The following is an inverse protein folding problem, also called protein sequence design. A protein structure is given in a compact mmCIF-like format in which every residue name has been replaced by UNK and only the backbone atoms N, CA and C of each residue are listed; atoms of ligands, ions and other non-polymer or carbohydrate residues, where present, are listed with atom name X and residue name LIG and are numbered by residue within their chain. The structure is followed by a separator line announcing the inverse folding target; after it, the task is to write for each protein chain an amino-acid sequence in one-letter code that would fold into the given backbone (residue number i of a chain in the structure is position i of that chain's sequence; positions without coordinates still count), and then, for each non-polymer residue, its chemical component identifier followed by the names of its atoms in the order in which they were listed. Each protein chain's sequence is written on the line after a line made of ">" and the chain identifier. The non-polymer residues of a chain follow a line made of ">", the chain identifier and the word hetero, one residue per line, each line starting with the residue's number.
data_IF_706550625974
#
_entry.id   IF_706550625974
#
_cell.length_a   1.000
_cell.length_b   1.000
_cell.length_c   1.000
_cell.angle_alpha   90.00
_cell.angle_beta   90.00
_cell.angle_gamma   90.00
#
_symmetry.space_group_name_H-M   'P 1'
#
loop_
_entity.id
_entity.type
_entity.pdbx_description
1 polymer ?
#
# COMPACT_ATOMS: atom_id res chain seq x y z
N UNK A 1 15.88 77.39 -9.84
CA UNK A 1 16.87 76.11 -10.55
C UNK A 1 16.49 75.08 -9.57
N UNK A 2 15.44 73.95 -9.66
CA UNK A 2 15.56 72.92 -8.60
C UNK A 2 15.57 71.69 -9.26
N UNK A 3 16.19 70.76 -9.37
CA UNK A 3 16.66 69.63 -9.42
C UNK A 3 16.24 68.51 -8.46
N UNK A 4 14.47 67.74 -8.96
CA UNK A 4 14.12 66.71 -8.06
C UNK A 4 14.98 65.55 -8.32
N UNK A 5 15.33 65.08 -7.58
CA UNK A 5 16.40 63.57 -7.39
C UNK A 5 15.27 62.60 -7.36
N UNK A 6 15.07 61.90 -8.65
CA UNK A 6 14.34 60.15 -8.36
C UNK A 6 15.98 59.58 -7.96
N UNK A 7 15.19 58.89 -6.93
CA UNK A 7 15.79 57.74 -6.37
C UNK A 7 15.09 56.14 -7.37
N UNK A 8 16.46 56.17 -7.25
CA UNK A 8 16.30 54.24 -8.10
C UNK A 8 15.25 53.19 -7.37
N UNK A 9 14.19 53.22 -8.17
CA UNK A 9 13.09 51.83 -7.77
C UNK A 9 14.10 50.75 -7.93
N UNK A 10 14.55 49.72 -6.92
CA UNK A 10 15.46 48.62 -6.49
C UNK A 10 14.38 47.50 -6.83
N UNK A 11 14.73 47.55 -8.50
CA UNK A 11 13.79 46.13 -9.16
C UNK A 11 14.16 45.06 -7.90
N UNK A 12 13.39 44.26 -7.72
CA UNK A 12 13.06 42.67 -6.88
C UNK A 12 13.24 41.99 -8.43
N UNK A 13 14.59 41.78 -8.34
CA UNK A 13 14.98 40.76 -9.08
C UNK A 13 14.38 39.36 -8.59
N UNK A 14 12.70 38.17 -9.36
CA UNK A 14 12.69 37.70 -9.03
C UNK A 14 13.30 36.47 -9.53
N UNK A 15 13.92 35.85 -8.98
CA UNK A 15 14.85 34.90 -9.57
C UNK A 15 13.82 33.53 -10.34
N UNK A 16 13.30 33.82 -11.44
CA UNK A 16 12.45 32.77 -12.30
C UNK A 16 13.48 31.31 -12.59
N UNK A 17 12.61 30.58 -11.81
CA UNK A 17 13.29 29.09 -12.04
C UNK A 17 12.91 28.82 -13.22
N UNK A 18 13.91 28.41 -14.16
CA UNK A 18 13.92 27.47 -15.33
C UNK A 18 13.21 26.48 -15.28
N UNK A 19 12.34 25.88 -16.64
CA UNK A 19 11.90 24.57 -16.93
C UNK A 19 13.09 23.60 -16.37
N UNK A 20 14.15 23.77 -17.31
CA UNK A 20 15.82 22.93 -17.02
C UNK A 20 15.73 22.69 -15.47
N UNK A 21 15.93 23.70 -15.18
CA UNK A 21 15.84 23.60 -13.44
C UNK A 21 15.03 22.67 -12.22
N UNK A 22 13.53 22.53 -12.87
CA UNK A 22 12.68 22.36 -12.39
C UNK A 22 13.05 20.50 -12.74
N UNK A 23 12.87 20.20 -13.75
CA UNK A 23 12.89 19.33 -14.37
C UNK A 23 15.02 18.35 -13.73
N UNK A 24 15.59 18.92 -13.39
CA UNK A 24 17.09 18.58 -12.97
C UNK A 24 16.14 18.11 -11.45
N UNK A 25 15.41 19.14 -11.03
CA UNK A 25 15.23 18.87 -9.21
C UNK A 25 14.24 17.85 -9.16
N UNK A 26 13.68 18.13 -10.35
CA UNK A 26 12.51 16.61 -10.29
C UNK A 26 13.15 15.59 -10.11
N UNK A 27 14.26 15.70 -10.87
CA UNK A 27 15.12 14.28 -11.40
C UNK A 27 15.72 13.80 -10.83
N UNK A 28 16.86 14.59 -9.91
CA UNK A 28 17.32 14.53 -8.74
C UNK A 28 16.77 14.08 -7.68
N UNK A 29 15.70 14.69 -7.25
CA UNK A 29 14.27 14.29 -6.09
C UNK A 29 14.44 12.64 -5.93
N UNK A 30 13.53 12.16 -7.76
CA UNK A 30 13.16 10.85 -7.72
C UNK A 30 14.38 10.00 -7.71
N UNK A 31 15.27 10.57 -8.24
CA UNK A 31 16.60 9.33 -8.48
C UNK A 31 17.40 9.36 -6.72
N UNK A 32 17.24 9.79 -6.20
CA UNK A 32 17.38 10.46 -4.41
C UNK A 32 16.45 9.69 -3.98
N UNK A 33 14.93 9.14 -4.27
CA UNK A 33 13.90 8.48 -3.50
C UNK A 33 14.66 7.11 -3.91
N UNK A 34 14.96 6.49 -5.35
CA UNK A 34 15.36 5.73 -5.90
C UNK A 34 16.52 5.33 -5.46
N UNK A 35 17.42 5.79 -4.67
CA UNK A 35 18.61 5.51 -3.92
C UNK A 35 18.30 4.82 -2.65
N UNK A 36 17.27 5.95 -1.72
CA UNK A 36 16.70 5.35 -0.53
C UNK A 36 16.33 3.96 -0.69
N UNK A 37 15.24 3.63 -1.50
CA UNK A 37 14.58 2.31 -1.62
C UNK A 37 15.68 1.30 -1.98
N UNK A 38 17.05 1.88 -2.51
CA UNK A 38 17.27 0.80 -3.40
C UNK A 38 18.52 0.41 -2.39
N UNK A 39 18.91 1.13 -1.21
CA UNK A 39 20.00 1.00 -0.02
C UNK A 39 19.51 0.35 0.47
N UNK A 40 18.45 -0.40 1.38
CA UNK A 40 17.84 -1.04 1.98
C UNK A 40 17.36 -0.45 3.26
N UNK A 41 17.21 0.84 3.19
CA UNK A 41 17.40 1.97 4.30
C UNK A 41 15.82 1.57 5.42
N UNK A 42 14.78 0.94 4.16
CA UNK A 42 13.61 0.67 5.03
C UNK A 42 13.84 -0.39 5.70
N UNK A 43 14.23 -1.59 5.78
CA UNK A 43 14.70 -2.99 6.32
C UNK A 43 14.37 -2.58 7.80
N UNK A 44 15.33 -1.87 8.39
CA UNK A 44 15.48 -1.49 9.87
C UNK A 44 14.42 -0.71 9.90
N UNK A 45 13.11 -0.56 9.59
CA UNK A 45 12.40 0.30 9.94
C UNK A 45 11.05 -0.58 9.98
N UNK A 46 11.24 -1.69 9.96
CA UNK A 46 10.28 -3.02 9.62
C UNK A 46 9.96 -3.75 10.97
N UNK A 47 8.11 -4.05 11.42
CA UNK A 47 8.02 -4.28 12.01
C UNK A 47 7.34 -5.49 12.11
N UNK A 48 6.91 -6.07 11.42
CA UNK A 48 6.23 -6.95 10.80
C UNK A 48 7.35 -7.91 9.68
N UNK A 49 7.31 -9.20 9.93
CA UNK A 49 8.15 -10.10 8.52
C UNK A 49 6.58 -11.38 8.07
N UNK A 50 7.53 -11.52 7.16
CA UNK A 50 6.74 -12.19 6.09
C UNK A 50 6.68 -13.44 6.96
N UNK A 51 7.80 -14.40 7.67
CA UNK A 51 7.41 -15.57 8.51
C UNK A 51 6.59 -15.13 9.54
N UNK A 52 6.34 -14.86 10.14
CA UNK A 52 5.49 -14.71 11.52
C UNK A 52 3.98 -14.18 10.88
N UNK A 53 3.75 -13.36 10.02
CA UNK A 53 2.57 -13.15 9.50
C UNK A 53 2.02 -14.51 8.63
N UNK A 54 2.82 -15.19 8.21
CA UNK A 54 2.35 -16.39 7.70
C UNK A 54 2.04 -17.41 8.37
N UNK A 55 2.80 -17.79 9.72
CA UNK A 55 2.75 -18.51 10.69
C UNK A 55 1.53 -18.18 11.20
N UNK A 56 1.08 -16.96 11.38
CA UNK A 56 -0.05 -16.13 12.10
C UNK A 56 -1.36 -16.69 11.24
N UNK A 57 -1.31 -16.52 9.93
CA UNK A 57 -2.44 -16.78 9.13
C UNK A 57 -2.61 -18.20 9.12
N UNK A 58 -1.51 -19.17 9.28
CA UNK A 58 -1.74 -20.98 9.26
C UNK A 58 -2.46 -21.23 10.73
N UNK A 59 -1.79 -20.72 11.84
CA UNK A 59 -2.43 -20.54 12.96
C UNK A 59 -3.89 -20.65 13.15
N UNK A 60 -4.52 -19.42 12.69
CA UNK A 60 -5.73 -19.18 12.73
C UNK A 60 -7.11 -20.03 11.89
N UNK A 61 -6.06 -20.17 10.23
CA UNK A 61 -6.85 -21.44 9.41
C UNK A 61 -6.45 -22.70 10.21
N UNK A 62 -5.81 -23.22 11.22
CA UNK A 62 -5.92 -24.18 11.50
C UNK A 62 -7.14 -24.34 12.81
N UNK A 63 -7.28 -23.02 13.70
CA UNK A 63 -8.10 -22.90 14.62
C UNK A 63 -9.42 -22.39 14.19
N UNK A 64 -9.52 -21.58 13.26
CA UNK A 64 -10.87 -21.50 13.03
C UNK A 64 -11.31 -21.81 11.23
N UNK A 65 -10.49 -22.98 10.17
CA UNK A 65 -11.10 -23.09 9.53
C UNK A 65 -11.58 -22.33 8.36
N UNK A 66 -13.04 -22.50 8.10
CA UNK A 66 -13.91 -21.71 6.54
C UNK A 66 -14.39 -20.69 7.32
N UNK A 67 -14.47 -19.98 8.73
CA UNK A 67 -15.00 -18.90 9.39
C UNK A 67 -13.75 -17.92 8.96
N UNK A 68 -14.40 -17.17 7.96
CA UNK A 68 -13.36 -15.96 8.27
C UNK A 68 -13.52 -14.85 8.71
N UNK A 69 -14.68 -14.59 9.34
CA UNK A 69 -14.80 -13.83 10.49
C UNK A 69 -14.00 -13.74 11.57
N UNK A 70 -13.89 -15.59 12.17
CA UNK A 70 -13.31 -15.72 12.77
C UNK A 70 -12.01 -15.29 13.14
N UNK A 71 -11.55 -15.96 11.85
CA UNK A 71 -10.01 -16.31 11.24
C UNK A 71 -9.11 -14.61 11.43
N UNK A 72 -10.19 -13.44 10.46
CA UNK A 72 -9.71 -12.08 10.48
C UNK A 72 -9.95 -11.73 12.22
N UNK A 73 -10.44 -11.94 13.37
CA UNK A 73 -10.91 -11.34 14.47
C UNK A 73 -9.66 -12.21 15.54
N UNK A 74 -8.97 -13.31 14.82
CA UNK A 74 -8.17 -13.98 15.32
C UNK A 74 -6.63 -13.21 15.14
N UNK A 75 -6.35 -12.86 13.94
CA UNK A 75 -5.44 -12.80 13.33
C UNK A 75 -5.33 -11.54 14.05
N UNK A 76 -5.85 -10.56 13.94
CA UNK A 76 -6.22 -9.14 14.70
C UNK A 76 -5.45 -8.78 16.34
N UNK A 77 -6.66 -9.69 16.82
CA UNK A 77 -6.25 -9.82 18.16
C UNK A 77 -5.17 -10.06 18.70
N UNK A 78 -4.26 -11.36 17.93
CA UNK A 78 -2.87 -11.71 18.20
C UNK A 78 -2.01 -10.42 17.97
N UNK A 79 -2.31 -9.89 17.08
CA UNK A 79 -1.18 -8.57 16.40
C UNK A 79 -1.88 -7.49 17.63
N UNK A 80 -3.11 -7.36 18.30
CA UNK A 80 -2.78 -6.80 18.89
C UNK A 80 -2.55 -6.62 20.88
N UNK A 81 -2.07 -8.21 20.67
CA UNK A 81 -1.21 -8.72 21.96
C UNK A 81 -0.28 -8.70 22.16
N UNK A 82 0.48 -8.18 20.96
CA UNK A 82 2.10 -8.00 21.14
C UNK A 82 2.40 -6.50 21.36
N UNK A 83 2.48 -6.49 22.81
CA UNK A 83 2.83 -4.61 22.59
C UNK A 83 3.84 -3.90 21.81
N UNK A 84 4.91 -4.68 21.22
CA UNK A 84 5.65 -3.77 20.16
C UNK A 84 4.93 -3.62 19.03
N UNK A 85 3.69 -4.15 18.83
CA UNK A 85 3.23 -3.92 16.87
C UNK A 85 1.85 -3.04 17.32
N UNK A 86 1.51 -3.08 18.55
CA UNK A 86 0.04 -2.62 18.86
C UNK A 86 -0.44 -1.03 19.19
N UNK A 87 0.99 -0.30 19.74
CA UNK A 87 0.91 1.17 19.78
C UNK A 87 0.97 1.57 18.16
N UNK A 88 1.48 0.60 16.60
CA UNK A 88 1.09 0.68 15.83
C UNK A 88 -0.11 0.60 15.02
N UNK A 89 -1.56 0.01 15.48
CA UNK A 89 -1.92 -0.83 14.57
C UNK A 89 -3.10 -0.02 14.41
N UNK A 90 -4.19 -0.06 13.73
CA UNK A 90 -5.77 1.05 13.90
C UNK A 90 -6.63 -0.10 15.04
N UNK A 91 -7.06 1.02 15.47
CA UNK A 91 -8.63 0.48 17.18
C UNK A 91 -9.35 0.41 16.29
N UNK A 92 -9.78 0.62 14.93
CA UNK A 92 -11.32 0.21 14.57
C UNK A 92 -11.23 -0.25 13.36
N UNK A 93 -12.44 -1.21 13.30
CA UNK A 93 -12.31 -1.94 11.85
C UNK A 93 -13.12 -1.25 11.17
N UNK A 94 -12.59 -0.90 9.70
CA UNK A 94 -13.42 0.25 8.83
C UNK A 94 -13.03 -0.97 7.18
N UNK A 95 -13.96 -1.16 7.05
CA UNK A 95 -14.06 -1.91 6.15
C UNK A 95 -14.44 -0.75 4.88
N UNK A 96 -13.50 -0.73 3.27
CA UNK A 96 -14.00 0.23 1.88
C UNK A 96 -13.59 -0.90 0.91
N UNK A 97 -14.11 -0.52 -0.54
CA UNK A 97 -14.50 -1.00 -1.47
C UNK A 97 -12.56 -0.05 -1.85
N UNK A 98 -11.96 -1.09 -2.99
CA UNK A 98 -10.26 -0.31 -3.32
C UNK A 98 -10.42 -1.03 -5.21
N UNK A 99 -10.50 -0.20 -5.72
CA UNK A 99 -10.45 -0.42 -7.23
C UNK A 99 -9.35 -0.18 -7.78
N UNK A 100 -8.32 -1.44 -8.03
CA UNK A 100 -7.31 -0.72 -8.81
C UNK A 100 -7.24 -1.71 -10.04
N UNK A 101 -6.45 -1.22 -10.67
CA UNK A 101 -5.45 -2.26 -12.15
C UNK A 101 -6.56 -3.05 -12.69
N UNK A 102 -8.08 -2.58 -12.72
CA UNK A 102 -9.00 -2.97 -13.14
C UNK A 102 -9.72 -4.10 -12.37
N UNK A 103 -9.03 -4.20 -11.27
CA UNK A 103 -9.82 -5.48 -10.09
C UNK A 103 -10.28 -4.59 -9.01
N UNK A 104 -11.57 -4.83 -8.88
CA UNK A 104 -12.19 -4.60 -7.27
C UNK A 104 -12.65 -5.29 -5.82
N UNK A 105 -12.12 -4.60 -5.35
CA UNK A 105 -12.25 -5.44 -3.50
C UNK A 105 -12.53 -4.55 -2.72
N UNK A 106 -12.75 -5.35 -1.52
CA UNK A 106 -13.11 -4.87 -0.22
C UNK A 106 -11.36 -4.88 0.54
N UNK A 107 -11.06 -3.77 1.19
CA UNK A 107 -9.99 -4.00 2.11
C UNK A 107 -10.52 -3.09 3.67
N UNK A 108 -9.43 -3.68 4.69
CA UNK A 108 -9.81 -3.46 5.97
C UNK A 108 -8.46 -3.39 6.37
N UNK A 109 -8.19 -1.52 6.61
CA UNK A 109 -6.86 -1.52 6.85
C UNK A 109 -6.38 -1.71 8.55
N UNK A 110 -5.37 -2.68 8.69
CA UNK A 110 -4.63 -2.58 9.67
C UNK A 110 -3.98 -2.18 10.65
N UNK A 111 -2.97 -1.60 9.61
CA UNK A 111 -1.50 -0.83 9.85
C UNK A 111 -1.71 -0.29 8.45
N UNK A 112 -0.71 1.66 8.61
CA UNK A 112 -0.16 1.71 7.48
C UNK A 112 0.39 2.97 7.96
N UNK A 113 1.83 2.97 7.51
CA UNK A 113 3.32 3.79 7.33
C UNK A 113 4.15 3.85 5.89
N UNK A 114 4.70 5.14 6.13
CA UNK A 114 5.44 5.24 4.66
C UNK A 114 6.53 3.70 4.28
N UNK A 115 6.65 2.90 5.19
CA UNK A 115 7.63 1.87 5.06
C UNK A 115 7.03 0.68 5.01
N UNK A 116 5.57 0.44 5.03
CA UNK A 116 4.60 -0.86 5.83
C UNK A 116 3.22 -0.84 5.40
N UNK A 117 2.70 -1.49 5.06
CA UNK A 117 0.96 -2.11 5.29
C UNK A 117 0.81 -2.99 5.69
N UNK A 118 -0.10 -3.16 6.72
CA UNK A 118 -1.03 -4.60 6.59
C UNK A 118 -2.11 -4.24 6.68
N UNK A 119 -3.35 -5.23 6.09
CA UNK A 119 -4.17 -4.94 5.81
C UNK A 119 -5.07 -6.51 5.03
N UNK A 120 -6.75 -6.54 5.76
CA UNK A 120 -7.41 -7.55 4.90
C UNK A 120 -7.33 -7.18 3.46
N UNK A 121 -7.08 -7.91 2.33
CA UNK A 121 -8.10 -7.74 1.19
C UNK A 121 -8.90 -8.76 0.77
N UNK A 122 -9.89 -8.76 -0.27
CA UNK A 122 -10.68 -9.66 -0.79
C UNK A 122 -11.55 -9.36 -1.66
N UNK A 123 -12.65 -9.94 -2.09
CA UNK A 123 -13.67 -10.00 -2.80
C UNK A 123 -14.59 -11.20 -2.03
N UNK A 124 -16.20 -11.37 -1.74
CA UNK A 124 -17.17 -12.37 -1.75
C UNK A 124 -17.47 -12.85 -3.20
N UNK A 125 -16.95 -11.95 -4.18
CA UNK A 125 -17.66 -12.78 -5.24
C UNK A 125 -16.85 -12.72 -6.63
N UNK A 126 -15.69 -12.56 -6.28
CA UNK A 126 -14.72 -12.75 -7.17
C UNK A 126 -14.00 -11.58 -8.27
N UNK A 127 -12.84 -11.40 -8.31
CA UNK A 127 -12.13 -10.22 -8.55
C UNK A 127 -10.57 -10.79 -10.11
N UNK A 128 -10.79 -9.63 -11.10
CA UNK A 128 -9.73 -10.03 -12.17
C UNK A 128 -8.66 -8.70 -12.37
N UNK A 129 -7.58 -8.46 -13.07
CA UNK A 129 -7.08 -7.54 -12.89
C UNK A 129 -5.74 -7.54 -12.97
N UNK A 130 -4.72 -6.04 -13.31
CA UNK A 130 -3.28 -5.77 -12.68
C UNK A 130 -2.53 -6.06 -12.00
N UNK A 131 -1.53 -6.74 -11.97
CA UNK A 131 -1.07 -6.38 -9.80
C UNK A 131 -0.89 -4.69 -9.44
N UNK A 132 0.13 -4.50 -10.39
CA UNK A 132 0.25 -3.10 -10.39
C UNK A 132 2.13 -3.32 -10.44
N UNK A 133 2.78 -2.42 -10.63
CA UNK A 133 4.13 -2.47 -10.69
C UNK A 133 4.44 -1.30 -9.15
N UNK A 134 4.47 -2.27 -8.08
CA UNK A 134 4.74 -1.71 -6.82
C UNK A 134 5.98 -1.23 -6.75
N UNK A 135 6.23 -0.25 -5.55
CA UNK A 135 7.62 -0.01 -5.36
C UNK A 135 8.18 -0.51 -3.85
N UNK A 136 7.22 -1.58 -3.57
CA UNK A 136 7.61 -2.32 -2.48
C UNK A 136 6.84 -4.08 -2.46
N UNK A 137 7.45 -4.54 -2.05
CA UNK A 137 7.48 -6.54 -1.97
C UNK A 137 5.81 -6.24 -1.44
N UNK A 138 5.08 -7.03 -2.18
CA UNK A 138 3.61 -6.97 -1.25
C UNK A 138 3.35 -8.78 -1.18
N UNK A 139 3.14 -9.17 -0.13
CA UNK A 139 2.47 -11.13 0.24
C UNK A 139 1.09 -11.02 0.68
N UNK A 140 0.43 -11.71 -0.27
CA UNK A 140 -0.71 -12.23 0.02
C UNK A 140 -1.03 -13.57 0.96
N UNK A 141 -0.67 -13.15 2.03
CA UNK A 141 -1.25 -14.53 3.18
C UNK A 141 -2.83 -15.22 2.60
N UNK A 142 -3.12 -16.33 1.63
CA UNK A 142 -4.70 -16.76 1.62
C UNK A 142 -5.04 -17.25 2.42
N UNK A 143 -6.06 -16.86 2.89
CA UNK A 143 -6.73 -17.14 4.07
C UNK A 143 -8.17 -17.85 4.15
N UNK A 144 -8.56 -17.67 2.61
CA UNK A 144 -9.92 -18.18 2.33
C UNK A 144 -9.94 -17.80 0.97
N UNK A 145 -9.94 -19.23 0.18
CA UNK A 145 -10.23 -19.31 -1.37
C UNK A 145 -9.41 -19.05 -1.92
N UNK A 146 -9.01 -19.34 -3.33
CA UNK A 146 -8.37 -19.45 -3.79
C UNK A 146 -7.50 -18.14 -4.79
N UNK A 147 -6.67 -17.59 -4.87
CA UNK A 147 -5.71 -16.50 -5.80
C UNK A 147 -5.37 -17.41 -7.00
N UNK A 148 -5.10 -16.59 -8.19
CA UNK A 148 -4.21 -17.33 -9.41
C UNK A 148 -3.49 -16.22 -9.87
N UNK A 149 -2.53 -16.17 -10.12
CA UNK A 149 -1.72 -15.11 -11.09
C UNK A 149 -1.42 -16.01 -12.05
N UNK A 150 -0.67 -14.75 -12.83
CA UNK A 150 -0.07 -15.37 -14.55
C UNK A 150 1.26 -14.29 -14.87
N UNK A 151 1.54 -14.57 -15.64
CA UNK A 151 3.20 -13.22 -15.98
C UNK A 151 2.87 -13.91 -17.82
N UNK A 152 3.04 -13.25 -18.44
CA UNK A 152 3.00 -13.61 -20.20
C UNK A 152 4.29 -13.76 -20.46
N UNK A 153 3.07 -15.51 -21.48
CA UNK A 153 4.80 -16.44 -21.64
C UNK A 153 4.59 -17.60 -21.48
N UNK A 154 3.96 -17.50 -19.72
CA UNK A 154 3.73 -18.98 -18.95
C UNK A 154 2.43 -19.29 -20.06
N UNK A 155 2.09 -20.91 -19.88
CA UNK A 155 1.08 -20.90 -20.32
C UNK A 155 0.21 -22.06 -18.93
N UNK A 156 0.41 -22.07 -17.82
CA UNK A 156 0.17 -22.14 -16.72
C UNK A 156 -0.25 -21.39 -15.74
N UNK A 157 -1.48 -21.33 -14.72
CA UNK A 157 -1.24 -20.16 -14.03
C UNK A 157 -0.38 -20.85 -12.95
N UNK A 158 -0.22 -19.49 -11.83
CA UNK A 158 0.27 -20.00 -10.58
C UNK A 158 -0.78 -20.01 -10.06
N UNK A 159 -1.22 -20.90 -9.15
CA UNK A 159 -2.35 -20.99 -8.16
C UNK A 159 -1.38 -20.99 -6.93
N UNK A 160 -2.50 -20.28 -5.88
CA UNK A 160 -2.81 -19.93 -4.46
C UNK A 160 -3.26 -20.34 -3.40
N UNK A 161 -3.65 -21.59 -3.34
CA UNK A 161 -4.58 -21.81 -2.21
C UNK A 161 -4.43 -21.30 -0.98
N UNK A 162 -5.58 -21.28 0.11
CA UNK A 162 -5.82 -21.33 1.14
C UNK A 162 -4.36 -21.72 1.79
N UNK A 163 -3.74 -20.79 3.02
CA UNK A 163 -2.34 -21.35 3.41
C UNK A 163 -1.10 -21.21 2.57
N UNK A 164 -1.27 -20.53 1.40
CA UNK A 164 -0.39 -20.46 1.08
C UNK A 164 -0.39 -18.80 0.69
N UNK A 165 1.27 -18.21 0.30
CA UNK A 165 1.70 -16.84 0.41
C UNK A 165 1.71 -16.71 -1.54
N UNK A 166 1.36 -15.38 -1.77
CA UNK A 166 1.73 -15.40 -3.43
C UNK A 166 1.96 -14.05 -3.27
N UNK A 167 3.81 -14.14 -2.89
CA UNK A 167 4.86 -12.85 -2.62
C UNK A 167 4.91 -12.32 -4.43
N UNK A 168 3.98 -11.32 -4.50
CA UNK A 168 4.49 -9.86 -5.45
C UNK A 168 5.72 -9.30 -5.35
N UNK A 169 7.09 -9.60 -6.09
CA UNK A 169 8.39 -8.88 -6.12
C UNK A 169 8.21 -7.19 -6.01
N UNK A 170 8.86 -5.99 -5.47
CA UNK A 170 8.70 -5.17 -5.90
C UNK A 170 9.23 -4.63 -7.63
N UNK A 171 8.62 -4.57 -8.33
CA UNK A 171 8.99 -4.09 -9.91
C UNK A 171 8.17 -4.80 -11.12
N UNK A 172 8.10 -6.40 -10.18
CA UNK A 172 7.12 -7.49 -11.10
C UNK A 172 5.52 -6.99 -10.96
N UNK A 173 4.91 -7.28 -11.84
CA UNK A 173 3.86 -7.27 -12.16
C UNK A 173 3.07 -8.82 -12.93
N UNK A 174 2.06 -8.94 -12.52
CA UNK A 174 1.30 -9.81 -13.02
C UNK A 174 0.07 -9.72 -13.17
N UNK A 175 -0.95 -10.23 -13.93
CA UNK A 175 -2.57 -10.60 -13.80
C UNK A 175 -2.57 -11.34 -12.89
N UNK A 176 -3.91 -11.17 -11.79
CA UNK A 176 -4.07 -12.21 -11.04
C UNK A 176 -5.36 -12.08 -11.23
N UNK A 177 -6.29 -13.18 -10.76
CA UNK A 177 -7.82 -13.07 -10.29
C UNK A 177 -7.69 -14.03 -9.27
N UNK A 178 -9.00 -13.65 -8.33
CA UNK A 178 -10.00 -14.37 -7.38
C UNK A 178 -11.29 -15.01 -8.17
N UNK A 179 -11.32 -16.11 -8.41
CA UNK A 179 -12.82 -16.47 -9.15
C UNK A 179 -13.64 -16.49 -8.71
N UNK A 180 -13.96 -16.39 -7.21
CA UNK A 180 -15.01 -16.30 -6.36
C UNK A 180 -14.73 -15.84 -5.13
N UNK A 181 -15.21 -16.15 -3.70
CA UNK A 181 -14.77 -15.76 -2.40
C UNK A 181 -13.85 -16.13 -1.97
N UNK A 182 -12.55 -14.49 -1.78
CA UNK A 182 -11.71 -14.63 -1.56
C UNK A 182 -10.99 -13.82 -0.55
N UNK A 183 -9.80 -14.42 0.65
CA UNK A 183 -9.81 -13.47 1.22
C UNK A 183 -8.39 -13.13 1.71
N UNK A 184 -7.20 -12.36 1.88
CA UNK A 184 -5.71 -12.33 2.07
C UNK A 184 -5.41 -11.58 3.56
N UNK A 185 -4.74 -11.99 4.21
CA UNK A 185 -3.78 -10.94 4.89
C UNK A 185 -2.62 -10.58 4.26
N UNK A 186 -3.04 -9.31 3.74
CA UNK A 186 -2.02 -8.45 2.42
C UNK A 186 -1.14 -7.96 3.77
N UNK A 187 0.58 -8.23 3.26
CA UNK A 187 1.16 -7.34 3.68
C UNK A 187 2.12 -6.45 3.06
N UNK A 188 2.66 -5.28 2.59
CA UNK A 188 3.41 -4.91 1.81
C UNK A 188 4.84 -4.29 2.63
N UNK A 189 5.92 -4.42 1.93
CA UNK A 189 7.28 -3.59 2.35
C UNK A 189 8.14 -2.91 1.67
N UNK A 190 8.35 -1.98 2.05
CA UNK A 190 8.81 -0.77 0.80
C UNK A 190 8.50 0.19 0.65
N UNK A 191 8.42 1.14 -0.31
CA UNK A 191 7.90 2.62 -0.53
C UNK A 191 6.65 2.61 -0.55
N UNK A 192 5.23 2.43 0.51
CA UNK A 192 4.38 2.23 0.32
C UNK A 192 3.49 3.48 -0.42
N UNK A 193 4.04 5.46 -0.49
CA UNK A 193 3.85 6.11 -1.14
C UNK A 193 3.42 6.08 -2.35
N UNK A 194 4.91 5.30 -3.11
CA UNK A 194 5.01 5.51 -4.36
C UNK A 194 3.68 4.32 -5.24
N UNK A 195 3.29 3.59 -4.27
CA UNK A 195 1.46 2.61 -4.72
C UNK A 195 0.66 3.48 -4.76
N UNK A 196 0.02 4.91 -4.03
CA UNK A 196 -1.08 5.04 -3.75
C UNK A 196 -1.50 5.93 -5.03
N UNK A 197 -0.75 6.35 -6.38
CA UNK A 197 -1.25 6.43 -7.71
C UNK A 197 -1.92 5.67 -8.47
N UNK A 198 -1.31 4.24 -8.45
CA UNK A 198 -2.24 2.55 -8.75
C UNK A 198 -3.32 2.53 -8.35
N UNK A 199 -2.91 2.58 -6.92
CA UNK A 199 -4.15 2.30 -5.75
C UNK A 199 -5.61 3.23 -5.86
N UNK A 200 -5.48 4.70 -6.39
CA UNK A 200 -6.49 5.49 -6.92
C UNK A 200 -6.69 5.97 -8.49
N UNK A 201 -6.15 5.16 -9.16
CA UNK A 201 -6.12 5.39 -10.28
C UNK A 201 -7.02 4.84 -11.05
N UNK A 202 -8.29 3.87 -11.02
CA UNK A 202 -9.80 3.12 -11.69
C UNK A 202 -10.31 4.21 -10.18
N UNK A 203 -10.29 5.01 -9.01
CA UNK A 203 -10.98 5.43 -8.21
C UNK A 203 -11.43 6.89 -9.05
N UNK A 204 -10.37 7.48 -9.62
CA UNK A 204 -10.25 8.69 -10.01
C UNK A 204 -10.62 9.02 -11.67
N UNK A 205 -10.42 7.59 -12.33
CA UNK A 205 -10.66 7.84 -13.63
C UNK A 205 -11.65 6.49 -14.48
N UNK A 206 -12.32 5.91 -13.36
CA UNK A 206 -13.14 5.02 -13.20
C UNK A 206 -14.42 5.11 -12.70
N UNK A 207 -14.23 4.55 -11.48
CA UNK A 207 -15.62 4.71 -10.56
C UNK A 207 -16.00 5.89 -10.18
N UNK A 208 -14.95 7.09 -9.83
CA UNK A 208 -15.44 8.23 -9.47
C UNK A 208 -16.07 8.32 -8.05
N UNK A 209 -15.92 7.29 -7.47
CA UNK A 209 -16.48 6.95 -5.81
C UNK A 209 -16.03 8.21 -5.03
N UNK A 210 -16.24 9.31 -4.94
CA UNK A 210 -16.09 10.09 -4.24
C UNK A 210 -16.00 9.98 -2.79
N UNK A 211 -17.06 9.51 -1.88
CA UNK A 211 -16.77 9.00 -0.83
C UNK A 211 -16.24 7.51 -0.27
N UNK A 212 -15.86 6.83 -1.22
CA UNK A 212 -14.62 5.83 -1.30
C UNK A 212 -13.48 6.36 -0.64
N UNK A 213 -12.99 7.21 -1.84
CA UNK A 213 -11.90 7.77 -2.13
C UNK A 213 -11.66 8.74 -0.96
N UNK A 214 -12.54 9.45 -0.10
CA UNK A 214 -12.32 10.19 1.21
C UNK A 214 -12.44 9.22 2.19
N UNK A 215 -12.62 7.89 2.25
CA UNK A 215 -13.14 7.21 3.31
C UNK A 215 -11.15 6.52 3.20
N UNK A 216 -11.06 5.86 2.21
CA UNK A 216 -9.28 5.70 1.98
C UNK A 216 -8.53 6.75 2.75
N UNK A 217 -8.65 7.93 1.82
CA UNK A 217 -7.75 8.91 2.01
C UNK A 217 -7.41 9.20 3.68
N UNK A 218 -8.67 9.33 4.52
CA UNK A 218 -8.95 9.91 5.61
C UNK A 218 -7.99 8.07 6.64
N UNK A 219 -8.62 7.21 6.40
CA UNK A 219 -8.36 6.00 7.02
C UNK A 219 -7.32 5.80 6.90
N UNK A 220 -6.25 5.71 5.91
CA UNK A 220 -5.13 5.29 5.70
C UNK A 220 -3.80 6.83 5.68
N UNK A 221 -4.33 7.93 5.48
CA UNK A 221 -3.94 9.29 5.88
C UNK A 221 -3.55 9.11 7.42
N UNK A 222 -4.98 8.78 8.34
CA UNK A 222 -4.93 9.35 9.68
C UNK A 222 -3.73 7.84 10.50
N UNK A 223 -4.00 6.82 9.85
CA UNK A 223 -2.77 5.49 10.12
C UNK A 223 -1.18 6.15 9.86
N UNK A 224 -1.11 6.47 8.90
CA UNK A 224 0.72 6.68 8.24
C UNK A 224 1.11 8.20 8.77
N UNK A 225 0.23 9.29 8.86
CA UNK A 225 0.63 10.55 9.97
C UNK A 225 0.62 9.88 11.42
N UNK A 226 -0.28 9.18 12.18
CA UNK A 226 -0.14 8.63 13.07
C UNK A 226 1.41 7.94 13.63
N UNK A 227 1.44 7.15 12.66
CA UNK A 227 2.78 6.00 12.73
C UNK A 227 3.80 6.97 12.56
N UNK A 228 4.03 8.07 11.47
CA UNK A 228 5.07 9.01 11.88
C UNK A 228 5.60 9.53 12.90
N UNK A 229 4.13 10.17 13.53
CA UNK A 229 4.44 11.10 14.91
C UNK A 229 4.76 10.21 16.18
N UNK A 230 4.47 8.77 15.70
CA UNK A 230 5.13 7.82 16.94
C UNK A 230 6.65 7.03 16.37
N UNK A 231 7.00 8.08 15.58
CA UNK A 231 8.61 7.39 15.00
C UNK A 231 8.82 6.03 14.28
N UNK A 232 7.73 5.47 13.91
CA UNK A 232 6.90 4.30 12.90
C UNK A 232 7.24 5.24 11.61
N UNK A 233 8.35 5.08 10.91
CA UNK A 233 8.35 5.53 9.27
C UNK A 233 7.71 4.63 8.66
#
# INVERSE_FOLDING_TARGET
>A
MSKTSKSPKIMKDSTKISLVSLIVLLYAGLHGIYKIIDSGFFDRHYIFTPEKLHALALDSIDKHGNDTRALVANIITTLQADPKIAPYLSVKEEWMFNNAGGAMGAMYMVHASITEYLLIFGTAIGTEGHTGRHTADDYFHIIQGTQTAFVPGSYEPEVYPVGSVHHLRRGEVKQYKMDASCFALEYARGFIPGMILFGYADALTSTMDVPTMWTTTRVTGNQMIGNLMQGKL
#
